data_IF_359934878930
#
_entry.id   IF_359934878930
#
_cell.length_a   1.000
_cell.length_b   1.000
_cell.length_c   1.000
_cell.angle_alpha   90.00
_cell.angle_beta   90.00
_cell.angle_gamma   90.00
#
_symmetry.space_group_name_H-M   'P 1'
#
loop_
_entity.id
_entity.type
_entity.pdbx_description
1 polymer ?
#
# COMPACT_ATOMS: atom_id res chain seq x y z
N UNK A 1 -16.28 2.94 -27.09
CA UNK A 1 -16.45 4.06 -25.84
C UNK A 1 -15.52 4.75 -25.76
N UNK A 2 -15.69 6.05 -25.52
CA UNK A 2 -15.19 7.49 -24.92
C UNK A 2 -14.80 6.84 -23.30
N UNK A 3 -14.27 5.95 -23.34
CA UNK A 3 -13.58 6.42 -21.98
C UNK A 3 -12.95 7.43 -21.77
N UNK A 4 -13.18 8.14 -20.19
CA UNK A 4 -13.07 9.31 -19.96
C UNK A 4 -11.17 9.39 -19.98
N UNK A 5 -10.75 10.00 -20.79
CA UNK A 5 -9.27 9.64 -21.40
C UNK A 5 -8.46 10.83 -20.22
N UNK A 6 -7.26 10.81 -20.50
CA UNK A 6 -6.24 11.55 -19.70
C UNK A 6 -6.92 12.76 -20.09
N UNK A 7 -7.48 13.50 -20.98
CA UNK A 7 -8.00 14.63 -21.07
C UNK A 7 -9.30 15.25 -19.89
N UNK A 8 -10.13 13.76 -19.66
CA UNK A 8 -10.85 14.49 -18.67
C UNK A 8 -10.62 14.31 -17.31
N UNK A 9 -8.99 13.57 -16.58
CA UNK A 9 -8.90 13.66 -15.69
C UNK A 9 -8.59 14.77 -15.17
N UNK A 10 -7.62 15.63 -16.62
CA UNK A 10 -6.60 17.18 -16.24
C UNK A 10 -7.99 18.36 -16.49
N UNK A 11 -9.13 17.84 -16.91
CA UNK A 11 -10.01 18.90 -16.41
C UNK A 11 -10.48 18.93 -15.25
N UNK A 12 -10.77 17.54 -14.33
CA UNK A 12 -11.38 17.70 -13.10
C UNK A 12 -10.40 18.02 -12.07
N UNK A 13 -8.59 17.94 -12.54
CA UNK A 13 -8.12 18.17 -11.85
C UNK A 13 -7.49 20.05 -11.82
N UNK A 14 -8.04 20.49 -12.61
CA UNK A 14 -8.12 22.20 -12.64
C UNK A 14 -8.99 22.49 -12.27
N UNK A 15 -10.47 21.80 -12.16
CA UNK A 15 -11.72 22.75 -11.10
C UNK A 15 -11.05 22.44 -10.14
N UNK A 16 -10.17 20.92 -9.54
CA UNK A 16 -10.15 21.26 -8.09
C UNK A 16 -8.52 22.26 -7.85
N UNK A 17 -7.57 22.15 -8.68
CA UNK A 17 -6.91 23.37 -7.98
C UNK A 17 -7.55 24.64 -8.46
N UNK A 18 -8.40 25.07 -8.97
CA UNK A 18 -9.13 26.42 -8.96
C UNK A 18 -9.66 26.30 -7.71
N UNK A 19 -10.48 25.54 -6.79
CA UNK A 19 -11.31 25.15 -5.49
C UNK A 19 -10.37 25.45 -4.56
N UNK A 20 -9.03 24.68 -4.58
CA UNK A 20 -7.80 24.08 -3.35
C UNK A 20 -7.00 24.48 -3.82
N UNK A 21 -6.29 25.12 -4.54
CA UNK A 21 -4.90 25.89 -5.23
C UNK A 21 -4.10 25.04 -5.28
N UNK A 22 -3.01 25.18 -6.75
CA UNK A 22 -2.21 24.69 -6.91
C UNK A 22 -0.85 24.37 -5.35
N UNK A 23 -1.03 24.67 -4.75
CA UNK A 23 -0.16 24.34 -3.43
C UNK A 23 -0.61 23.48 -2.66
N UNK A 24 -2.27 23.02 -2.43
CA UNK A 24 -2.70 22.31 -1.07
C UNK A 24 -2.98 21.13 -1.62
N UNK A 25 -2.93 20.37 -2.67
CA UNK A 25 -3.16 19.02 -3.44
C UNK A 25 -1.95 18.49 -3.36
N UNK A 26 -0.95 19.05 -3.78
CA UNK A 26 0.60 18.26 -3.17
C UNK A 26 1.05 18.54 -2.32
N UNK A 27 0.71 19.60 -1.06
CA UNK A 27 0.90 19.75 0.32
C UNK A 27 0.01 18.52 1.29
N UNK A 28 -0.94 18.05 0.65
CA UNK A 28 -1.93 17.27 0.97
C UNK A 28 -1.05 15.95 1.04
N UNK A 29 -0.81 15.43 -0.12
CA UNK A 29 -0.17 14.22 -0.77
C UNK A 29 0.90 14.25 -0.32
N UNK A 30 1.77 15.09 0.05
CA UNK A 30 2.84 15.03 0.90
C UNK A 30 2.72 14.76 2.40
N UNK A 31 2.11 15.35 3.06
CA UNK A 31 1.28 15.25 4.43
C UNK A 31 0.90 13.56 4.90
N UNK A 32 0.11 12.92 3.87
CA UNK A 32 -0.61 11.91 3.74
C UNK A 32 0.28 10.15 3.07
N UNK A 33 1.38 11.35 2.73
CA UNK A 33 2.65 10.15 1.95
C UNK A 33 3.38 9.66 3.05
N UNK A 34 3.80 11.05 4.09
CA UNK A 34 4.53 10.82 5.49
C UNK A 34 3.66 9.63 6.51
N UNK A 35 2.50 9.90 6.51
CA UNK A 35 1.75 9.35 7.44
C UNK A 35 1.71 7.58 6.64
N UNK A 36 1.64 7.34 5.41
CA UNK A 36 1.36 5.89 4.56
C UNK A 36 2.89 5.29 4.94
N UNK A 37 4.03 6.29 5.15
CA UNK A 37 4.89 5.85 4.67
C UNK A 37 5.75 5.59 5.97
N UNK A 38 5.27 6.11 7.35
CA UNK A 38 5.15 5.94 8.22
C UNK A 38 4.33 4.70 9.32
N UNK A 39 2.90 4.66 8.67
CA UNK A 39 2.23 3.34 8.92
C UNK A 39 2.56 1.99 8.08
N UNK A 40 3.26 1.94 7.23
CA UNK A 40 4.43 1.18 6.39
C UNK A 40 4.90 0.01 7.18
N UNK A 41 5.89 1.70 7.63
CA UNK A 41 7.43 0.98 8.41
C UNK A 41 6.70 0.43 9.74
N UNK A 42 5.47 1.24 10.28
CA UNK A 42 5.59 0.46 11.17
C UNK A 42 4.80 -0.56 11.59
N UNK A 43 3.97 -1.28 10.39
CA UNK A 43 3.02 -2.40 10.28
C UNK A 43 4.18 -3.18 9.35
N UNK A 44 4.98 -3.14 8.88
CA UNK A 44 6.06 -4.09 8.17
C UNK A 44 6.56 -5.05 9.43
N UNK A 45 7.15 -5.14 10.38
CA UNK A 45 7.45 -5.74 11.41
C UNK A 45 6.48 -6.67 11.54
N UNK A 46 5.57 -6.26 11.72
CA UNK A 46 4.46 -7.31 12.77
C UNK A 46 3.74 -8.24 10.93
N UNK A 47 3.70 -7.28 10.08
CA UNK A 47 3.57 -8.53 8.94
C UNK A 47 4.27 -9.67 8.85
N UNK A 48 5.63 -9.41 8.69
CA UNK A 48 6.84 -9.79 9.12
C UNK A 48 6.56 -11.19 10.61
N UNK A 49 6.58 -10.55 11.48
CA UNK A 49 6.29 -11.97 12.48
C UNK A 49 4.92 -13.01 12.48
N UNK A 50 3.87 -12.20 11.36
CA UNK A 50 2.82 -12.73 11.33
C UNK A 50 2.81 -13.84 10.17
N UNK A 51 3.99 -13.77 9.07
CA UNK A 51 4.62 -14.74 8.19
C UNK A 51 5.16 -15.53 8.29
N UNK A 52 6.00 -15.50 9.52
CA UNK A 52 7.12 -16.30 10.30
C UNK A 52 6.05 -17.17 11.16
N UNK A 53 5.34 -17.11 11.72
CA UNK A 53 4.27 -17.86 12.45
C UNK A 53 3.21 -19.22 11.67
N UNK A 54 2.88 -18.67 10.00
CA UNK A 54 2.40 -19.44 9.42
C UNK A 54 3.31 -20.36 8.82
N UNK A 55 4.25 -20.20 8.38
CA UNK A 55 5.46 -21.12 8.01
C UNK A 55 6.37 -22.01 9.26
N UNK A 56 5.74 -22.02 10.36
CA UNK A 56 6.33 -23.11 11.04
C UNK A 56 5.27 -24.61 11.47
N UNK A 57 4.96 -25.32 10.22
CA UNK A 57 4.62 -26.35 10.17
C UNK A 57 5.63 -26.93 10.31
N UNK A 58 5.71 -28.02 11.06
CA UNK A 58 6.69 -29.37 11.76
C UNK A 58 7.38 -29.99 10.38
N UNK A 59 8.76 -29.82 9.77
CA UNK A 59 9.26 -30.75 9.71
C UNK A 59 9.90 -31.55 10.58
N UNK A 60 8.41 -32.98 10.81
CA UNK A 60 9.07 -34.57 11.20
C UNK A 60 8.01 -35.16 11.37
N UNK A 61 8.04 -36.19 10.14
CA UNK A 61 7.57 -37.70 10.55
C UNK A 61 7.71 -38.20 9.04
N UNK A 62 8.65 -38.06 8.90
CA UNK A 62 8.77 -39.97 7.80
C UNK A 62 10.10 -40.50 8.25
N UNK A 63 10.55 -40.70 9.09
CA UNK A 63 11.69 -40.97 9.26
C UNK A 63 11.90 -42.03 10.45
N UNK A 64 11.34 -43.59 10.58
CA UNK A 64 10.61 -44.61 11.06
C UNK A 64 10.17 -46.00 10.33
N UNK A 65 10.34 -46.51 8.88
CA UNK A 65 10.15 -47.71 8.20
C UNK A 65 11.38 -48.37 7.97
N UNK A 66 12.49 -48.25 8.86
CA UNK A 66 13.29 -49.09 8.91
C UNK A 66 12.97 -50.68 10.27
N UNK A 67 11.70 -51.48 9.52
CA UNK A 67 11.47 -52.68 9.92
C UNK A 67 11.57 -53.84 8.88
#
# INVERSE_FOLDING_TARGET
MMGIGPTGIVMIVLIALLLFGSKKLPELGRAVGRTLHEFRAGTKPLIEELDVADKQEPRAIDGEKRL
#
